data_IF_623755008933
#
_entry.id   IF_623755008933
#
_cell.length_a   1.000
_cell.length_b   1.000
_cell.length_c   1.000
_cell.angle_alpha   90.00
_cell.angle_beta   90.00
_cell.angle_gamma   90.00
#
_symmetry.space_group_name_H-M   'P 1'
#
loop_
_entity.id
_entity.type
_entity.pdbx_description
1 polymer ?
#
# COMPACT_ATOMS: atom_id res chain seq x y z
N UNK A 1 51.94 -29.40 15.69
CA UNK A 1 51.80 -28.87 14.69
C UNK A 1 50.58 -28.03 14.02
N UNK A 2 50.70 -27.21 13.87
CA UNK A 2 49.50 -26.25 14.30
C UNK A 2 48.97 -25.57 12.44
N UNK A 3 47.89 -25.73 12.06
CA UNK A 3 48.03 -25.20 10.80
C UNK A 3 46.69 -23.72 10.88
N UNK A 4 47.14 -22.90 10.64
CA UNK A 4 46.16 -21.53 10.79
C UNK A 4 44.63 -21.64 10.09
N UNK A 5 43.26 -21.34 10.10
CA UNK A 5 42.46 -21.46 10.02
C UNK A 5 41.93 -20.06 8.86
N UNK A 6 41.16 -20.19 7.77
CA UNK A 6 40.36 -19.76 7.04
C UNK A 6 39.77 -18.86 7.68
N UNK A 7 40.20 -17.32 7.62
CA UNK A 7 39.64 -16.38 7.86
C UNK A 7 38.13 -16.02 7.18
N UNK A 8 36.94 -15.91 7.19
CA UNK A 8 35.89 -15.70 6.43
C UNK A 8 35.71 -14.64 7.62
N UNK A 9 36.40 -13.17 7.39
CA UNK A 9 35.90 -11.80 7.35
C UNK A 9 34.52 -11.54 7.10
N UNK A 10 34.21 -11.61 8.16
CA UNK A 10 32.40 -10.75 8.36
C UNK A 10 32.29 -9.23 8.05
N UNK A 11 31.80 -9.16 6.70
CA UNK A 11 32.16 -7.70 6.52
C UNK A 11 31.11 -6.86 7.53
N UNK A 12 31.45 -5.96 8.41
CA UNK A 12 30.89 -5.34 9.38
C UNK A 12 30.15 -4.26 8.53
N UNK A 13 28.52 -4.26 9.18
CA UNK A 13 27.78 -3.21 8.07
C UNK A 13 27.95 -1.32 8.40
N UNK A 14 28.62 -0.90 7.26
CA UNK A 14 29.16 0.09 7.63
C UNK A 14 27.97 1.10 7.35
N UNK A 15 27.42 1.41 8.30
CA UNK A 15 26.51 2.93 8.36
C UNK A 15 27.44 4.02 7.40
N UNK A 16 27.73 4.35 6.62
CA UNK A 16 27.94 5.49 6.07
C UNK A 16 26.79 6.57 5.71
N UNK A 17 26.51 7.38 6.88
CA UNK A 17 26.11 8.48 6.84
C UNK A 17 26.61 9.40 6.07
N UNK A 18 26.48 9.59 4.95
CA UNK A 18 26.83 10.49 3.66
C UNK A 18 25.99 12.03 3.42
N UNK A 19 26.59 13.12 4.05
CA UNK A 19 26.02 14.36 3.58
C UNK A 19 24.67 14.61 4.41
N UNK A 20 25.03 15.47 5.60
CA UNK A 20 23.90 16.49 5.70
C UNK A 20 23.84 18.02 4.11
N UNK A 21 22.43 17.86 4.04
CA UNK A 21 22.64 19.24 3.41
C UNK A 21 23.20 20.58 3.66
N UNK A 22 23.33 21.83 2.98
CA UNK A 22 23.70 22.86 3.60
C UNK A 22 22.52 23.91 4.20
N UNK A 23 21.27 22.76 4.58
CA UNK A 23 20.37 23.33 5.34
C UNK A 23 19.96 22.37 6.31
N UNK A 24 21.01 21.13 6.63
CA UNK A 24 20.71 20.60 8.06
C UNK A 24 19.75 19.29 7.91
N UNK A 25 19.02 19.17 6.88
CA UNK A 25 18.35 18.28 6.96
C UNK A 25 18.91 16.58 6.65
N UNK A 26 19.11 15.77 7.21
CA UNK A 26 19.35 14.25 6.83
C UNK A 26 18.60 13.44 5.87
N UNK A 27 19.33 13.26 4.70
CA UNK A 27 18.50 12.68 3.66
C UNK A 27 18.29 11.37 4.04
N UNK A 28 17.21 10.70 4.85
CA UNK A 28 16.81 9.62 5.15
C UNK A 28 16.20 8.55 3.90
N UNK A 29 16.53 8.89 2.39
CA UNK A 29 16.09 8.63 1.52
C UNK A 29 17.57 7.50 0.80
N UNK A 30 18.23 7.65 1.03
CA UNK A 30 19.28 7.19 0.47
C UNK A 30 19.69 5.31 1.05
N UNK A 31 18.41 5.24 2.66
CA UNK A 31 19.18 4.07 2.69
C UNK A 31 17.62 2.94 3.01
N UNK A 32 16.76 3.08 2.23
CA UNK A 32 15.70 2.29 1.35
C UNK A 32 16.00 2.20 -0.42
N UNK A 33 16.75 3.08 -0.86
CA UNK A 33 17.38 2.65 -2.10
C UNK A 33 18.37 1.65 -2.20
N UNK A 34 18.95 1.59 -0.94
CA UNK A 34 20.60 1.07 -0.96
C UNK A 34 20.35 -0.96 -0.66
N UNK A 35 18.79 -0.61 0.00
CA UNK A 35 17.81 -2.17 0.37
C UNK A 35 17.73 -3.05 -0.79
N UNK A 36 16.96 -1.87 -1.43
CA UNK A 36 16.23 -2.64 -2.59
C UNK A 36 17.27 -2.56 -4.10
N UNK A 37 18.01 -3.20 -3.82
CA UNK A 37 18.96 -3.81 -5.12
C UNK A 37 18.61 -5.48 -4.84
N UNK A 38 17.50 -5.43 -5.12
CA UNK A 38 16.84 -6.67 -6.12
C UNK A 38 17.18 -6.59 -7.46
N UNK A 39 18.48 -7.77 -7.55
CA UNK A 39 18.87 -7.77 -9.12
C UNK A 39 17.48 -7.52 -10.28
N UNK A 40 17.68 -7.23 -11.02
CA UNK A 40 16.72 -7.44 -12.37
C UNK A 40 16.44 -9.02 -12.85
N UNK A 41 17.13 -9.66 -12.51
CA UNK A 41 16.64 -11.29 -12.09
C UNK A 41 15.44 -11.46 -11.37
N UNK A 42 15.21 -11.06 -10.26
CA UNK A 42 14.10 -11.09 -9.34
C UNK A 42 12.90 -11.02 -10.01
N UNK A 43 12.78 -9.58 -10.60
CA UNK A 43 12.09 -9.00 -11.32
C UNK A 43 11.48 -10.03 -12.46
N UNK A 44 12.23 -10.65 -13.30
CA UNK A 44 12.31 -11.53 -14.41
C UNK A 44 11.78 -13.00 -14.41
N UNK A 45 12.28 -13.36 -12.98
CA UNK A 45 11.86 -14.36 -12.81
C UNK A 45 10.40 -14.10 -12.21
N UNK A 46 9.92 -13.66 -11.61
CA UNK A 46 8.33 -12.74 -11.11
C UNK A 46 7.14 -13.23 -12.78
N UNK A 47 8.14 -12.06 -13.41
CA UNK A 47 7.35 -12.27 -14.69
C UNK A 47 7.03 -13.08 -15.53
N UNK A 48 8.31 -13.80 -15.58
CA UNK A 48 7.83 -15.29 -17.01
C UNK A 48 7.08 -16.31 -16.20
N UNK A 49 6.77 -16.39 -14.73
CA UNK A 49 5.42 -17.38 -14.65
C UNK A 49 4.18 -17.36 -15.20
N UNK A 50 4.05 -15.82 -16.07
CA UNK A 50 2.64 -15.89 -16.43
C UNK A 50 2.52 -16.17 -18.05
N UNK A 51 2.96 -16.56 -18.76
CA UNK A 51 3.13 -17.42 -20.32
C UNK A 51 2.56 -18.87 -20.58
N UNK A 52 1.69 -19.03 -19.23
CA UNK A 52 0.70 -20.40 -19.41
C UNK A 52 -0.78 -19.61 -19.68
N UNK A 53 -1.47 -19.38 -20.60
CA UNK A 53 -2.83 -19.39 -20.89
C UNK A 53 -3.00 -17.67 -21.45
N UNK A 54 -3.00 -17.76 -22.60
CA UNK A 54 -3.71 -16.37 -23.63
C UNK A 54 -4.46 -16.90 -24.83
N UNK A 55 -6.09 -17.23 -24.14
CA UNK A 55 -6.96 -17.33 -25.13
C UNK A 55 -7.62 -16.13 -25.49
N UNK A 56 -7.67 -16.12 -26.90
CA UNK A 56 -8.10 -14.87 -27.65
C UNK A 56 -9.36 -14.56 -27.77
N UNK A 57 -9.81 -13.38 -26.75
CA UNK A 57 -11.11 -12.54 -27.18
C UNK A 57 -10.92 -11.03 -27.40
N UNK A 58 -12.18 -11.11 -28.73
CA UNK A 58 -12.58 -9.71 -29.16
C UNK A 58 -12.67 -8.93 -28.63
N UNK A 59 -12.39 -7.86 -29.79
CA UNK A 59 -12.37 -6.01 -29.76
C UNK A 59 -13.48 -5.83 -29.79
N UNK A 60 -13.60 -4.52 -29.02
CA UNK A 60 -15.34 -3.98 -29.13
C UNK A 60 -14.68 -3.14 -30.19
N UNK A 61 -16.30 -2.44 -30.53
CA UNK A 61 -16.07 -1.49 -31.50
C UNK A 61 -16.58 -0.10 -31.29
N UNK A 62 -15.91 0.83 -31.93
CA UNK A 62 -15.93 2.30 -31.45
C UNK A 62 -16.87 2.64 -31.50
N UNK A 63 -17.61 3.72 -30.76
CA UNK A 63 -19.16 4.31 -30.75
C UNK A 63 -18.62 5.83 -30.79
N UNK A 64 -18.64 6.62 -31.53
CA UNK A 64 -18.43 7.60 -31.69
C UNK A 64 -19.76 8.68 -30.85
N UNK A 65 -19.45 9.48 -30.52
CA UNK A 65 -20.18 11.38 -30.62
C UNK A 65 -21.56 11.14 -29.34
N UNK A 66 -21.16 11.57 -28.25
CA UNK A 66 -22.35 12.86 -27.64
C UNK A 66 -21.97 13.83 -26.91
N UNK A 67 -22.15 14.81 -27.72
CA UNK A 67 -22.00 16.18 -26.51
C UNK A 67 -21.84 16.35 -25.34
N UNK A 68 -20.82 16.63 -24.38
CA UNK A 68 -20.85 17.24 -23.42
C UNK A 68 -21.57 18.45 -22.73
N UNK A 69 -23.03 18.05 -22.65
CA UNK A 69 -24.03 18.95 -22.01
C UNK A 69 -23.14 19.46 -20.30
N UNK A 70 -22.79 20.89 -20.46
CA UNK A 70 -22.41 21.46 -18.86
C UNK A 70 -23.83 21.44 -18.34
N UNK A 71 -23.85 20.36 -17.30
CA UNK A 71 -24.22 20.45 -15.76
C UNK A 71 -23.63 21.61 -14.91
N UNK A 72 -23.98 22.29 -14.69
CA UNK A 72 -23.49 23.38 -13.90
C UNK A 72 -24.34 23.01 -12.59
N UNK A 73 -23.74 22.70 -11.65
CA UNK A 73 -24.29 22.31 -10.34
C UNK A 73 -24.21 20.96 -9.58
N UNK A 74 -22.29 20.67 -9.69
CA UNK A 74 -21.52 19.88 -8.48
C UNK A 74 -22.70 20.15 -6.92
N UNK A 75 -23.40 19.10 -6.29
CA UNK A 75 -23.68 18.43 -5.12
C UNK A 75 -21.96 18.97 -4.16
N UNK A 76 -22.82 19.44 -2.87
CA UNK A 76 -21.56 20.14 -2.11
C UNK A 76 -20.90 19.05 -1.69
N UNK A 77 -21.38 17.35 -1.08
CA UNK A 77 -20.14 16.34 -1.24
C UNK A 77 -19.43 15.82 -2.17
N UNK A 78 -20.09 16.05 -3.91
CA UNK A 78 -18.92 15.88 -4.88
C UNK A 78 -17.93 16.84 -4.93
N UNK A 79 -18.00 17.88 -4.16
CA UNK A 79 -16.47 19.31 -4.23
C UNK A 79 -15.38 18.51 -3.15
N UNK A 80 -16.26 17.99 -2.00
CA UNK A 80 -15.01 17.61 -0.68
C UNK A 80 -14.23 16.22 -1.22
N UNK A 81 -15.30 14.98 -2.07
CA UNK A 81 -14.67 14.14 -2.98
C UNK A 81 -13.63 14.20 -3.55
N UNK A 82 -13.72 15.33 -4.71
CA UNK A 82 -12.97 16.04 -5.21
C UNK A 82 -11.55 16.72 -4.86
N UNK A 83 -11.30 17.56 -3.88
CA UNK A 83 -10.33 17.68 -3.18
C UNK A 83 -9.82 16.67 -2.62
N UNK A 84 -10.16 15.88 -1.71
CA UNK A 84 -9.54 14.61 -1.36
C UNK A 84 -8.65 13.81 -2.55
N UNK A 85 -9.35 13.48 -3.26
CA UNK A 85 -8.53 12.53 -5.15
C UNK A 85 -7.96 13.79 -5.51
N UNK A 86 -7.66 15.11 -5.79
CA UNK A 86 -6.80 15.61 -6.17
C UNK A 86 -5.67 16.08 -5.15
N UNK A 87 -5.85 15.89 -4.01
CA UNK A 87 -4.89 15.85 -2.93
C UNK A 87 -3.91 14.66 -3.02
N UNK A 88 -3.95 13.76 -2.89
CA UNK A 88 -3.87 12.11 -3.35
C UNK A 88 -3.09 12.46 -4.33
N UNK A 89 -3.59 13.18 -5.98
CA UNK A 89 -2.81 13.01 -6.87
C UNK A 89 -1.42 14.06 -7.24
N UNK A 90 -1.91 15.37 -6.17
CA UNK A 90 -1.06 16.16 -6.09
C UNK A 90 0.09 15.75 -5.52
N UNK A 91 0.19 15.30 -4.36
CA UNK A 91 0.79 15.01 -3.10
C UNK A 91 1.62 13.66 -3.61
N UNK A 92 1.21 12.53 -4.23
CA UNK A 92 1.71 11.62 -5.12
C UNK A 92 2.96 11.95 -6.23
N UNK A 93 2.39 12.96 -6.60
CA UNK A 93 3.55 13.44 -7.56
C UNK A 93 4.56 14.22 -7.51
N UNK A 94 4.29 15.58 -6.75
CA UNK A 94 5.59 16.70 -6.25
C UNK A 94 5.64 16.61 -4.49
N UNK A 95 5.43 15.59 -3.75
CA UNK A 95 5.65 15.28 -2.78
C UNK A 95 4.98 16.14 -1.29
N UNK A 96 4.75 15.77 -0.08
CA UNK A 96 3.97 16.40 0.16
C UNK A 96 4.61 17.76 0.81
N UNK A 97 6.07 18.30 1.03
CA UNK A 97 6.55 19.31 0.90
C UNK A 97 6.24 20.44 0.10
N UNK A 98 6.61 19.85 -1.16
CA UNK A 98 6.37 20.52 -2.37
C UNK A 98 4.79 21.11 -3.23
N UNK A 99 4.11 20.34 -2.78
CA UNK A 99 2.45 20.47 -3.06
C UNK A 99 1.90 21.69 -2.43
N UNK A 100 1.17 22.46 -2.99
CA UNK A 100 0.46 23.73 -2.38
C UNK A 100 -1.06 23.60 -2.44
N UNK A 101 -1.74 24.15 -1.73
CA UNK A 101 -2.86 24.18 -1.50
C UNK A 101 -3.77 24.83 -2.62
N UNK A 102 -3.16 25.87 -3.31
CA UNK A 102 -3.57 26.00 -4.92
C UNK A 102 -3.19 25.03 -5.86
N UNK A 103 -2.42 24.25 -5.61
CA UNK A 103 -2.04 22.68 -6.69
C UNK A 103 -3.41 21.93 -6.79
N UNK A 104 -4.05 21.86 -5.36
CA UNK A 104 -5.20 20.54 -5.00
C UNK A 104 -6.09 21.61 -5.43
N UNK A 105 -6.38 23.15 -5.45
CA UNK A 105 -7.40 23.29 -5.70
C UNK A 105 -7.27 23.77 -7.27
N UNK A 106 -6.42 24.19 -8.40
CA UNK A 106 -6.59 23.80 -9.55
C UNK A 106 -6.88 22.10 -10.26
N UNK A 107 -6.37 21.16 -9.50
CA UNK A 107 -6.68 19.60 -9.66
C UNK A 107 -7.81 19.54 -9.38
N UNK A 108 -8.97 19.62 -8.36
CA UNK A 108 -9.76 19.77 -8.06
C UNK A 108 -11.11 20.48 -8.86
N UNK A 109 -10.73 21.22 -9.52
CA UNK A 109 -11.36 22.73 -10.64
C UNK A 109 -12.36 22.89 -9.31
N UNK A 110 -11.43 24.02 -8.27
CA UNK A 110 -12.51 24.59 -7.45
C UNK A 110 -11.44 25.58 -7.39
N UNK A 111 -12.30 27.09 -6.57
CA UNK A 111 -11.47 28.17 -6.14
C UNK A 111 -10.72 28.01 -4.93
N UNK A 112 -9.44 28.40 -4.70
CA UNK A 112 -8.58 28.40 -3.34
C UNK A 112 -9.28 28.73 -2.35
N UNK A 113 -10.00 30.11 -2.07
CA UNK A 113 -11.20 29.80 -1.24
C UNK A 113 -11.86 28.79 -1.07
N UNK A 114 -12.52 28.26 -1.67
CA UNK A 114 -12.82 26.76 -1.50
C UNK A 114 -12.70 25.86 -0.68
N UNK A 115 -11.36 25.72 -0.85
CA UNK A 115 -10.54 24.99 0.05
C UNK A 115 -11.22 24.86 1.87
N UNK A 116 -10.49 26.22 1.47
CA UNK A 116 -10.56 26.86 3.14
C UNK A 116 -12.25 26.84 4.08
N UNK A 117 -12.95 26.71 2.99
CA UNK A 117 -14.47 26.38 3.92
C UNK A 117 -14.64 24.24 4.08
N UNK A 118 -13.59 23.98 3.88
CA UNK A 118 -13.81 22.23 4.13
C UNK A 118 -12.40 22.13 5.13
N UNK A 119 -11.15 22.89 5.03
CA UNK A 119 -9.90 22.48 5.30
C UNK A 119 -9.70 23.53 5.56
N UNK A 120 -8.79 23.28 6.89
CA UNK A 120 -7.69 24.42 7.51
C UNK A 120 -6.47 24.43 7.19
N UNK A 121 -6.19 23.30 6.55
CA UNK A 121 -4.54 22.98 6.44
C UNK A 121 -4.25 21.77 5.01
N UNK A 122 -3.06 21.69 4.42
CA UNK A 122 -3.45 20.76 3.72
C UNK A 122 -2.81 19.27 4.36
N UNK A 123 -2.04 19.18 5.65
CA UNK A 123 -2.38 17.97 6.60
C UNK A 123 -3.36 17.54 7.19
N UNK A 124 -4.27 18.35 6.96
CA UNK A 124 -5.89 18.24 7.55
C UNK A 124 -6.38 17.33 6.13
N UNK A 125 -6.08 17.46 5.09
CA UNK A 125 -6.60 17.23 3.60
C UNK A 125 -6.58 16.38 3.87
N UNK A 126 -4.41 15.99 3.85
CA UNK A 126 -3.80 14.60 3.56
C UNK A 126 -4.47 13.30 4.80
N UNK A 127 -4.91 13.90 6.02
CA UNK A 127 -5.13 13.10 6.78
C UNK A 127 -6.75 12.45 6.60
N UNK A 128 -7.55 13.46 6.37
CA UNK A 128 -7.93 13.29 5.66
C UNK A 128 -9.21 12.14 4.57
N UNK A 129 -8.18 12.59 3.78
CA UNK A 129 -8.04 11.90 2.69
C UNK A 129 -7.77 10.21 2.79
N UNK A 130 -6.82 10.25 3.71
CA UNK A 130 -6.08 8.53 4.42
C UNK A 130 -7.41 8.03 5.24
N UNK A 131 -7.50 8.80 6.20
CA UNK A 131 -8.57 8.37 6.31
C UNK A 131 -10.42 7.69 5.57
N UNK A 132 -10.40 8.53 5.01
CA UNK A 132 -11.51 7.95 4.05
C UNK A 132 -11.52 6.96 3.21
N UNK A 133 -10.56 7.25 2.59
CA UNK A 133 -9.68 5.47 1.67
C UNK A 133 -9.27 4.41 2.78
N UNK A 134 -9.27 4.50 4.38
CA UNK A 134 -8.95 3.88 5.13
C UNK A 134 -10.30 2.89 5.44
N UNK A 135 -11.27 3.92 5.33
CA UNK A 135 -12.75 3.33 6.05
C UNK A 135 -13.07 3.01 5.52
N UNK A 136 -13.29 2.75 3.91
CA UNK A 136 -13.80 2.34 2.64
C UNK A 136 -13.06 1.17 2.85
N UNK A 137 -11.80 1.20 2.94
CA UNK A 137 -11.28 -0.20 2.64
C UNK A 137 -11.86 -1.09 3.95
N UNK A 138 -11.70 -0.88 5.58
CA UNK A 138 -12.10 -1.69 6.33
C UNK A 138 -13.54 -2.10 6.11
N UNK A 139 -14.48 -1.10 5.68
CA UNK A 139 -15.59 -1.96 5.65
C UNK A 139 -15.76 -2.72 4.29
N UNK A 140 -15.30 -2.96 3.38
CA UNK A 140 -15.17 -3.73 1.70
C UNK A 140 -14.56 -4.78 2.63
N UNK A 141 -13.33 -4.87 3.71
CA UNK A 141 -12.76 -5.85 3.49
C UNK A 141 -14.15 -6.71 4.86
N UNK A 142 -14.83 -6.25 5.37
CA UNK A 142 -15.47 -6.70 6.34
C UNK A 142 -16.75 -7.47 5.27
N UNK A 143 -16.80 -6.78 4.66
CA UNK A 143 -18.30 -7.21 3.63
C UNK A 143 -17.69 -8.58 2.66
N UNK A 144 -16.10 -8.36 2.17
CA UNK A 144 -15.63 -9.35 1.48
C UNK A 144 -15.48 -10.74 2.45
N UNK A 145 -15.11 -10.88 3.36
CA UNK A 145 -14.60 -11.72 4.18
C UNK A 145 -15.83 -12.35 4.69
N UNK A 146 -17.46 -11.67 5.08
CA UNK A 146 -18.56 -12.05 5.61
C UNK A 146 -18.94 -13.08 5.07
N UNK A 147 -18.69 -13.35 3.21
CA UNK A 147 -18.97 -14.21 2.49
C UNK A 147 -18.28 -15.74 2.37
N UNK A 148 -17.44 -16.21 3.71
CA UNK A 148 -16.52 -17.01 3.91
C UNK A 148 -16.61 -17.62 5.54
N UNK A 149 -16.40 -18.63 6.05
CA UNK A 149 -16.37 -19.33 6.88
C UNK A 149 -14.86 -20.08 7.51
N UNK A 150 -14.61 -20.31 6.62
CA UNK A 150 -12.72 -20.09 6.86
C UNK A 150 -12.23 -19.35 6.93
N UNK A 151 -10.92 -19.45 8.02
CA UNK A 151 -10.28 -18.47 8.43
C UNK A 151 -9.23 -18.30 7.19
N UNK A 152 -8.90 -19.01 6.22
CA UNK A 152 -7.69 -18.92 5.42
C UNK A 152 -8.28 -18.29 4.29
N UNK A 153 -9.50 -18.64 3.95
CA UNK A 153 -10.24 -17.90 2.57
C UNK A 153 -10.30 -16.50 3.13
N UNK A 154 -10.73 -16.10 4.05
CA UNK A 154 -11.28 -14.44 4.51
C UNK A 154 -9.71 -14.19 4.53
N UNK A 155 -8.94 -14.53 5.05
CA UNK A 155 -7.12 -13.67 5.13
C UNK A 155 -7.17 -13.69 3.26
N UNK A 156 -6.75 -14.75 3.00
CA UNK A 156 -6.78 -14.28 0.86
C UNK A 156 -7.85 -13.51 0.46
N UNK A 157 -9.37 -13.48 0.87
CA UNK A 157 -10.34 -12.16 0.52
C UNK A 157 -10.02 -10.81 0.40
N UNK A 158 -8.94 -11.07 2.25
CA UNK A 158 -8.61 -9.87 2.63
C UNK A 158 -7.07 -9.11 2.09
N UNK A 159 -6.21 -10.17 1.48
CA UNK A 159 -4.95 -10.20 0.79
C UNK A 159 -5.50 -9.41 -0.69
N UNK A 160 -6.44 -10.13 -1.22
CA UNK A 160 -6.56 -9.95 -2.67
C UNK A 160 -7.30 -8.47 -2.66
N UNK A 161 -7.93 -7.52 -1.86
CA UNK A 161 -8.79 -6.75 -1.67
C UNK A 161 -7.42 -5.66 -1.11
N UNK A 162 -6.66 -6.00 -0.56
CA UNK A 162 -5.69 -5.01 0.02
C UNK A 162 -4.88 -4.80 -1.26
N UNK A 163 -4.34 -5.49 -2.01
CA UNK A 163 -3.14 -5.38 -3.54
C UNK A 163 -4.22 -5.25 -4.72
N UNK A 164 -5.33 -5.55 -4.38
CA UNK A 164 -6.12 -4.97 -5.92
C UNK A 164 -6.51 -3.39 -5.90
N UNK A 165 -6.90 -2.62 -4.35
CA UNK A 165 -7.15 -1.57 -4.13
C UNK A 165 -5.96 -0.62 -4.38
N UNK A 166 -5.27 -0.85 -3.63
CA UNK A 166 -3.75 -0.36 -4.61
C UNK A 166 -3.47 -0.37 -5.81
N UNK A 167 -3.14 -1.46 -6.49
CA UNK A 167 -3.00 -1.56 -7.76
C UNK A 167 -4.02 -0.76 -8.66
N UNK A 168 -5.08 -0.81 -8.34
CA UNK A 168 -5.86 0.40 -8.58
C UNK A 168 -5.47 1.89 -8.52
N UNK A 169 -5.50 2.12 -7.20
CA UNK A 169 -5.02 3.67 -6.93
C UNK A 169 -3.43 3.70 -6.26
N UNK A 170 -2.42 4.06 -7.66
CA UNK A 170 -1.03 3.89 -7.89
C UNK A 170 -0.66 5.57 -6.74
N UNK A 171 -1.95 6.43 -6.85
CA UNK A 171 -1.45 7.60 -6.33
C UNK A 171 -1.34 7.35 -4.91
N UNK A 172 -2.59 6.72 -4.44
CA UNK A 172 -2.76 6.60 -3.01
C UNK A 172 -1.62 5.42 -2.41
N UNK A 173 -1.43 4.30 -3.24
CA UNK A 173 0.05 3.34 -2.78
C UNK A 173 1.55 4.05 -2.65
N UNK A 174 1.65 5.29 -3.61
CA UNK A 174 2.81 5.98 -3.79
C UNK A 174 2.98 7.21 -2.14
N UNK A 175 1.71 7.60 -1.50
CA UNK A 175 1.54 8.42 -0.62
C UNK A 175 1.61 7.50 0.39
N UNK A 176 1.18 6.18 0.47
CA UNK A 176 1.20 5.70 1.58
C UNK A 176 2.32 5.11 1.68
N UNK A 177 3.56 4.58 0.68
CA UNK A 177 4.63 4.17 0.84
C UNK A 177 5.93 4.96 0.84
N UNK A 178 5.94 5.91 0.51
CA UNK A 178 6.56 7.68 0.42
C UNK A 178 6.59 8.60 1.83
N UNK A 179 5.76 9.27 1.41
CA UNK A 179 5.09 10.56 1.94
C UNK A 179 4.84 10.02 3.51
N UNK A 180 3.94 9.13 4.08
CA UNK A 180 3.17 9.28 5.04
C UNK A 180 4.68 8.80 6.43
N UNK A 181 5.47 7.82 5.50
CA UNK A 181 6.83 7.32 6.35
C UNK A 181 7.32 8.49 6.37
N UNK A 182 7.96 9.40 5.61
CA UNK A 182 8.66 10.29 5.66
C UNK A 182 8.30 11.74 7.01
N UNK A 183 7.36 11.43 7.86
CA UNK A 183 6.82 11.82 8.46
C UNK A 183 6.16 11.32 10.26
N UNK A 184 7.14 11.23 11.13
CA UNK A 184 7.15 10.72 11.82
C UNK A 184 5.86 11.05 12.89
N UNK A 185 5.61 12.30 12.55
CA UNK A 185 3.94 12.43 13.26
C UNK A 185 2.95 12.07 12.59
N UNK A 186 2.76 12.52 10.91
CA UNK A 186 1.70 11.87 10.59
C UNK A 186 1.46 9.95 10.17
N UNK A 187 2.90 9.44 10.62
CA UNK A 187 2.84 7.71 10.51
C UNK A 187 2.20 7.67 11.81
N UNK A 188 2.91 8.49 13.41
CA UNK A 188 2.16 8.35 14.42
C UNK A 188 0.70 8.45 14.68
N UNK A 189 0.26 9.19 13.85
CA UNK A 189 -1.27 9.52 13.70
C UNK A 189 -2.17 8.54 13.20
N UNK A 190 -1.97 8.40 12.05
CA UNK A 190 -1.54 7.09 11.42
C UNK A 190 -2.12 5.91 11.81
N UNK A 191 -0.97 5.53 12.31
CA UNK A 191 -0.57 3.57 13.22
C UNK A 191 -1.77 3.82 14.24
N UNK A 192 -1.93 4.72 15.23
CA UNK A 192 -2.71 4.47 16.41
C UNK A 192 -3.84 4.83 15.67
N UNK A 193 -4.47 4.98 14.98
CA UNK A 193 -5.81 5.02 14.31
C UNK A 193 -6.29 3.67 13.42
N UNK A 194 -5.54 3.63 12.04
CA UNK A 194 -6.09 3.35 10.85
C UNK A 194 -5.31 1.87 10.92
N UNK A 195 -4.00 1.81 11.36
CA UNK A 195 -3.09 0.65 10.94
C UNK A 195 -3.96 -0.56 12.03
N UNK A 196 -4.06 0.26 13.29
CA UNK A 196 -4.41 -0.60 14.53
C UNK A 196 -5.98 -1.67 14.16
N UNK A 197 -7.01 -0.71 13.45
CA UNK A 197 -7.93 -1.41 13.10
C UNK A 197 -7.50 -2.74 11.95
N UNK A 198 -6.85 -2.02 11.11
CA UNK A 198 -6.28 -3.63 10.56
C UNK A 198 -5.64 -4.62 10.97
N UNK A 199 -4.86 -4.54 11.77
CA UNK A 199 -4.38 -5.35 12.28
C UNK A 199 -5.11 -6.06 13.33
N UNK A 200 -6.01 -5.54 13.63
CA UNK A 200 -7.17 -6.44 14.68
C UNK A 200 -7.81 -7.29 13.91
N UNK A 201 -8.43 -6.30 12.75
CA UNK A 201 -8.71 -7.43 11.54
C UNK A 201 -7.78 -8.50 11.50
N UNK A 202 -7.36 -8.45 11.14
CA UNK A 202 -6.73 -10.20 11.09
C UNK A 202 -5.70 -10.87 11.68
N UNK A 203 -5.42 -9.88 13.40
CA UNK A 203 -5.82 -10.94 14.16
C UNK A 203 -7.10 -11.68 14.93
N UNK A 204 -8.38 -11.04 14.67
CA UNK A 204 -9.41 -11.49 14.95
C UNK A 204 -10.00 -13.32 13.66
N UNK A 205 -9.78 -12.90 12.69
CA UNK A 205 -9.58 -13.77 11.22
C UNK A 205 -8.67 -15.30 12.21
N UNK A 206 -7.28 -14.72 12.34
CA UNK A 206 -6.06 -15.46 12.82
C UNK A 206 -6.60 -16.31 14.12
N UNK A 207 -7.28 -15.87 14.96
CA UNK A 207 -8.14 -16.23 16.28
C UNK A 207 -8.89 -17.21 16.31
N UNK A 208 -9.89 -16.69 15.37
CA UNK A 208 -10.83 -17.70 14.84
C UNK A 208 -10.48 -19.11 14.24
N UNK A 209 -9.10 -19.45 13.33
CA UNK A 209 -8.48 -19.82 12.58
C UNK A 209 -7.78 -20.90 13.59
N UNK A 210 -7.21 -20.33 15.41
CA UNK A 210 -6.69 -21.02 16.10
C UNK A 210 -8.05 -21.98 16.40
N UNK A 211 -9.36 -20.90 17.54
CA UNK A 211 -9.76 -21.31 17.77
C UNK A 211 -10.58 -22.78 17.27
N UNK A 212 -10.73 -23.05 16.09
CA UNK A 212 -11.20 -23.90 15.42
C UNK A 212 -10.20 -24.91 14.58
N UNK A 213 -8.98 -24.64 15.43
CA UNK A 213 -7.56 -26.27 15.24
C UNK A 213 -7.61 -25.80 13.69
N UNK A 214 -7.53 -24.81 13.12
CA UNK A 214 -6.93 -24.67 11.47
C UNK A 214 -5.75 -24.08 11.06
N UNK A 215 -5.43 -23.06 12.38
CA UNK A 215 -4.18 -22.33 12.15
C UNK A 215 -3.57 -22.96 13.97
N UNK A 216 -2.45 -22.69 13.66
CA UNK A 216 -1.85 -23.79 14.61
C UNK A 216 -1.65 -22.21 15.98
N UNK A 217 -1.62 -22.46 17.15
CA UNK A 217 -1.97 -21.53 18.40
C UNK A 217 -0.65 -21.51 19.40
N UNK A 218 0.59 -22.09 18.61
CA UNK A 218 1.51 -21.69 19.01
C UNK A 218 2.90 -20.87 18.45
N UNK A 219 2.07 -19.98 17.68
CA UNK A 219 1.83 -18.74 16.89
C UNK A 219 1.38 -17.79 17.43
N UNK A 220 1.92 -16.26 18.11
CA UNK A 220 0.78 -15.61 17.97
C UNK A 220 0.06 -14.40 16.89
N UNK A 221 -1.07 -14.61 17.48
CA UNK A 221 -2.03 -13.87 16.38
C UNK A 221 -1.23 -12.85 15.83
N UNK A 222 -0.49 -11.29 16.81
CA UNK A 222 0.31 -10.55 16.61
C UNK A 222 1.42 -10.77 15.58
N UNK A 223 2.05 -11.96 15.70
CA UNK A 223 3.26 -11.98 14.76
C UNK A 223 2.51 -12.74 13.03
N UNK A 224 1.65 -13.55 13.75
CA UNK A 224 1.29 -13.79 11.99
C UNK A 224 0.67 -12.37 11.50
N UNK A 225 -0.03 -12.09 12.39
CA UNK A 225 -1.16 -10.53 11.67
C UNK A 225 0.27 -9.33 10.69
N UNK A 226 1.64 -9.48 11.53
CA UNK A 226 2.31 -8.63 11.36
C UNK A 226 3.20 -8.90 10.11
N UNK A 227 3.53 -10.65 9.98
CA UNK A 227 4.33 -11.22 8.95
C UNK A 227 3.03 -11.12 7.90
N UNK A 228 1.73 -11.41 7.99
CA UNK A 228 0.71 -11.36 6.63
C UNK A 228 0.83 -9.66 5.85
N UNK A 229 0.55 -9.03 7.12
CA UNK A 229 1.15 -7.30 6.47
C UNK A 229 2.11 -6.83 5.73
N UNK A 230 2.92 -7.48 6.42
CA UNK A 230 4.94 -6.89 6.43
C UNK A 230 4.83 -7.55 4.25
N UNK A 231 4.74 -8.89 4.43
CA UNK A 231 4.79 -9.46 3.31
C UNK A 231 3.77 -8.39 1.98
N UNK A 232 2.57 -8.00 2.40
CA UNK A 232 2.09 -7.52 1.38
C UNK A 232 2.37 -5.94 0.94
N UNK A 233 3.00 -5.60 2.53
CA UNK A 233 3.05 -4.26 2.51
C UNK A 233 5.02 -3.89 1.76
N UNK A 234 5.68 -5.06 1.76
CA UNK A 234 6.91 -4.97 0.93
C UNK A 234 6.64 -4.92 -0.38
N UNK A 235 5.60 -5.99 -0.80
CA UNK A 235 4.92 -5.91 -2.23
C UNK A 235 4.84 -4.63 -2.93
N UNK A 236 3.91 -3.95 -2.37
CA UNK A 236 3.48 -2.63 -2.53
C UNK A 236 4.79 -1.42 -2.69
N UNK A 237 5.64 -1.75 -1.98
CA UNK A 237 6.56 -0.69 -1.71
C UNK A 237 7.61 -1.07 -2.82
N UNK A 238 7.62 -2.16 -3.32
CA UNK A 238 8.62 -3.15 -4.56
C UNK A 238 7.59 -2.44 -5.83
N UNK A 239 6.08 -2.17 -5.60
CA UNK A 239 5.71 -2.56 -7.01
C UNK A 239 5.81 -0.98 -6.75
N UNK A 240 5.53 -0.02 -6.24
CA UNK A 240 5.70 1.78 -6.36
C UNK A 240 6.92 1.98 -6.75
N UNK A 241 7.98 1.42 -6.39
CA UNK A 241 9.67 1.59 -6.75
C UNK A 241 9.81 1.22 -8.04
N UNK A 242 9.17 0.28 -8.73
CA UNK A 242 9.54 0.03 -9.80
C UNK A 242 9.13 0.43 -10.70
N UNK A 243 10.02 0.81 -12.23
CA UNK A 243 9.62 1.20 -13.16
C UNK A 243 8.76 0.19 -14.47
N UNK A 244 8.70 -0.58 -14.12
CA UNK A 244 8.00 -1.92 -14.88
C UNK A 244 6.74 -1.80 -13.97
N UNK A 245 5.91 -1.94 -14.86
CA UNK A 245 4.12 -2.04 -14.38
C UNK A 245 4.11 -3.51 -14.60
N UNK A 246 3.57 -3.64 -13.45
CA UNK A 246 2.78 -5.36 -13.17
C UNK A 246 1.72 -5.49 -12.57
N UNK A 247 1.12 -6.30 -12.83
CA UNK A 247 -0.34 -6.48 -12.10
C UNK A 247 0.05 -6.81 -10.41
N UNK A 248 0.01 -6.19 -9.34
CA UNK A 248 0.51 -5.84 -8.05
C UNK A 248 -0.26 -7.04 -7.59
N UNK A 249 -2.11 -7.35 -7.71
CA UNK A 249 -3.09 -7.84 -7.47
C UNK A 249 -2.96 -9.43 -7.68
N UNK A 250 -1.69 -9.86 -8.56
CA UNK A 250 -1.71 -11.06 -8.87
C UNK A 250 -0.67 -12.06 -8.09
N UNK A 251 -0.24 -10.93 -6.96
CA UNK A 251 0.84 -11.56 -5.73
C UNK A 251 0.14 -12.27 -4.49
N UNK A 252 -1.27 -11.74 -4.86
CA UNK A 252 -2.15 -11.98 -3.75
C UNK A 252 -2.26 -13.43 -3.06
N UNK A 253 -2.61 -14.42 -4.21
CA UNK A 253 -2.61 -15.48 -3.64
C UNK A 253 -1.15 -16.33 -3.22
N UNK A 254 0.08 -15.99 -4.12
CA UNK A 254 0.74 -16.93 -3.85
C UNK A 254 1.41 -16.28 -2.43
N UNK A 255 1.54 -14.86 -2.02
CA UNK A 255 1.87 -14.89 -0.96
C UNK A 255 1.52 -15.16 0.42
N UNK A 256 0.16 -15.50 0.35
CA UNK A 256 -0.75 -16.12 1.44
C UNK A 256 -1.03 -17.50 1.54
N UNK A 257 -0.54 -18.39 0.27
CA UNK A 257 -0.17 -19.40 -0.03
C UNK A 257 0.94 -20.07 0.92
N UNK A 258 2.23 -19.04 1.03
CA UNK A 258 3.25 -19.11 1.20
C UNK A 258 2.94 -18.93 2.90
N UNK A 259 2.59 -18.05 3.40
CA UNK A 259 2.17 -17.91 4.73
C UNK A 259 1.08 -18.83 5.50
N UNK A 260 -0.11 -19.13 4.82
CA UNK A 260 -0.94 -20.51 5.29
C UNK A 260 -0.26 -21.57 5.45
N UNK A 261 0.97 -22.01 4.69
CA UNK A 261 1.65 -23.45 4.44
C UNK A 261 2.53 -23.03 6.16
N UNK A 262 2.60 -22.11 6.63
CA UNK A 262 3.70 -22.18 7.87
C UNK A 262 2.94 -22.39 9.08
N UNK A 263 1.32 -21.82 8.90
CA UNK A 263 -0.04 -21.50 9.77
C UNK A 263 -0.48 -22.73 10.26
N UNK A 264 -0.67 -23.56 9.24
CA UNK A 264 -1.95 -24.81 8.92
C UNK A 264 -0.89 -24.87 9.86
N UNK A 265 -2.08 -26.25 10.43
CA UNK A 265 -1.89 -26.94 11.75
C UNK A 265 -1.16 -28.61 11.06
N UNK A 266 0.03 -29.29 11.41
CA UNK A 266 0.68 -30.19 10.51
C UNK A 266 -0.19 -31.65 11.51
N UNK A 267 -0.40 -32.24 10.73
CA UNK A 267 -1.42 -33.11 10.42
C UNK A 267 -0.40 -34.73 10.78
#
# INVERSE_FOLDING_TARGET
MWLPGSQHAATPWRVRVSAVDPKGQTRVILLIAQKTQYSAEFWDTMAQSRQVGKSKSAQPAEDRGRSATRVNGSRPGDKYQRILDAAIAVIAEKGFHNSRVSDIADRANVADGTIYLYFKSKEQILMTALDNAFEAFLSQAKEEMSGFDDAAAKLRALARLHLRELNQNRNLAVVLQTELRQSAKFLAEFSQRELKGYFNLIRDVIREGQQRGRIRDDISDKIAAACLFGAMDELVTAWVLSSREYDLAAAADPVVDLLLRGMEVRS
#
